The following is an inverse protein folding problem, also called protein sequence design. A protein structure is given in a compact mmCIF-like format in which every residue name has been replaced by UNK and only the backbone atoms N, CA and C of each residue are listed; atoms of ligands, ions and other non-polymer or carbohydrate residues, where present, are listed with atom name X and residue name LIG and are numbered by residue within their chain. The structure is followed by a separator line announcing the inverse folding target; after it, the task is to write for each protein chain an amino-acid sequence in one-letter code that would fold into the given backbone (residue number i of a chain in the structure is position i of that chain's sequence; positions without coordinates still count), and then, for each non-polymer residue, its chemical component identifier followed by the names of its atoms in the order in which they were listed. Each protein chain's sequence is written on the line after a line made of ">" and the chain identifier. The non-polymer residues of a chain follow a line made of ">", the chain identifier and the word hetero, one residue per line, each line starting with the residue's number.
data_IF_061681154748
#
_entry.id   IF_061681154748
#
_cell.length_a   1.000
_cell.length_b   1.000
_cell.length_c   1.000
_cell.angle_alpha   90.00
_cell.angle_beta   90.00
_cell.angle_gamma   90.00
#
_symmetry.space_group_name_H-M   'P 1'
#
loop_
_entity.id
_entity.type
_entity.pdbx_description
1 polymer ?
#
# COMPACT_ATOMS: atom_id res chain seq x y z
N UNK A 1 -9.12 11.84 18.74
CA UNK A 1 -8.38 10.82 18.92
C UNK A 1 -7.16 10.78 18.08
N UNK A 2 -6.49 10.86 18.55
CA UNK A 2 -4.75 11.04 17.57
C UNK A 2 -4.72 9.33 17.08
N UNK A 3 -4.70 9.10 16.02
CA UNK A 3 -4.59 7.53 15.33
C UNK A 3 -2.66 7.42 15.90
N UNK A 4 -2.79 5.58 14.95
CA UNK A 4 -1.29 5.61 15.29
C UNK A 4 -0.38 6.15 14.35
N UNK A 5 1.03 6.40 14.53
CA UNK A 5 2.11 7.06 14.14
C UNK A 5 2.08 5.93 12.71
N UNK A 6 2.53 6.54 11.03
CA UNK A 6 2.53 6.18 10.37
C UNK A 6 3.36 6.82 9.65
N UNK A 7 4.16 5.98 8.48
CA UNK A 7 5.54 6.86 7.85
C UNK A 7 4.86 6.41 6.56
N UNK A 8 4.53 7.89 5.89
CA UNK A 8 3.84 8.25 4.61
C UNK A 8 4.25 8.85 3.66
N UNK A 9 4.44 8.55 2.39
CA UNK A 9 4.81 9.95 1.56
C UNK A 9 4.00 11.07 0.91
N UNK A 10 4.73 12.20 1.17
CA UNK A 10 3.93 13.07 1.13
C UNK A 10 4.72 13.97 -0.65
N UNK A 11 3.54 14.45 -1.26
CA UNK A 11 4.20 15.11 -2.38
C UNK A 11 3.68 17.08 -2.20
N UNK A 12 4.72 16.93 -2.70
CA UNK A 12 3.97 19.10 -2.63
C UNK A 12 3.73 19.66 -3.95
N UNK A 13 2.53 20.13 -3.57
CA UNK A 13 1.94 20.54 -5.33
C UNK A 13 2.59 21.87 -5.89
N UNK A 14 3.73 22.19 -5.85
CA UNK A 14 4.37 23.10 -5.92
C UNK A 14 5.46 23.14 -6.64
N UNK A 15 6.42 21.97 -5.98
CA UNK A 15 7.65 22.04 -6.45
C UNK A 15 7.84 20.68 -6.66
N UNK A 16 6.79 19.76 -6.64
CA UNK A 16 6.75 18.16 -6.68
C UNK A 16 7.45 17.60 -6.01
N UNK A 17 8.41 18.14 -4.98
CA UNK A 17 9.20 17.05 -3.98
C UNK A 17 8.67 16.21 -3.53
N UNK A 18 8.70 14.86 -3.14
CA UNK A 18 8.03 13.94 -2.24
C UNK A 18 9.10 13.79 -1.47
N UNK A 19 9.13 13.50 -0.30
CA UNK A 19 9.14 13.67 0.90
C UNK A 19 8.63 12.29 1.86
N UNK A 20 9.30 11.59 3.33
CA UNK A 20 8.82 10.50 3.95
C UNK A 20 8.73 11.47 5.04
N UNK A 21 7.42 11.61 6.17
CA UNK A 21 7.12 11.67 7.30
C UNK A 21 6.44 11.04 7.55
N UNK A 22 6.81 10.82 9.55
CA UNK A 22 6.06 9.73 10.60
C UNK A 22 5.06 11.03 11.17
N UNK A 23 3.94 10.54 10.67
CA UNK A 23 2.79 11.21 10.94
C UNK A 23 1.55 10.26 12.14
N UNK A 24 0.37 11.30 12.50
CA UNK A 24 -0.27 10.19 12.84
C UNK A 24 -1.30 9.98 11.40
N UNK A 25 -1.98 8.53 11.23
CA UNK A 25 -2.80 8.03 10.17
C UNK A 25 -2.97 9.17 9.74
N UNK A 26 -4.52 10.02 10.71
CA UNK A 26 -5.54 10.78 10.13
C UNK A 26 -4.64 12.30 9.25
N UNK A 27 -3.55 12.23 9.17
CA UNK A 27 -2.40 13.83 9.28
C UNK A 27 -2.86 13.52 7.28
N UNK A 28 -3.65 13.97 6.23
CA UNK A 28 -3.59 14.24 5.02
C UNK A 28 -2.53 15.28 4.43
N UNK A 29 -2.21 16.05 5.31
CA UNK A 29 -1.42 17.41 4.35
C UNK A 29 -0.08 17.72 5.85
N UNK A 30 0.58 18.39 4.81
CA UNK A 30 1.75 18.86 6.00
C UNK A 30 2.35 19.45 5.09
N UNK A 31 3.72 20.18 5.66
CA UNK A 31 4.24 21.54 5.13
C UNK A 31 5.60 21.07 4.11
N UNK A 32 5.64 21.57 3.18
CA UNK A 32 7.16 21.07 2.63
C UNK A 32 8.07 21.21 2.78
N UNK A 33 8.96 20.52 3.11
CA UNK A 33 10.58 21.09 3.82
C UNK A 33 11.48 21.60 2.71
N UNK A 34 11.39 22.34 1.57
CA UNK A 34 11.74 22.61 0.63
C UNK A 34 11.25 24.19 0.03
N UNK A 35 10.10 23.89 0.24
CA UNK A 35 9.73 25.65 -0.44
C UNK A 35 8.59 26.01 0.41
N UNK A 36 7.65 25.48 1.81
CA UNK A 36 7.71 25.65 2.75
C UNK A 36 5.48 25.55 2.59
N UNK A 37 5.31 25.32 1.06
CA UNK A 37 3.85 25.26 0.82
C UNK A 37 3.59 23.85 0.95
N UNK A 38 1.99 23.70 0.64
CA UNK A 38 1.60 22.39 0.93
C UNK A 38 1.55 21.10 0.71
N UNK A 39 1.79 19.88 0.75
CA UNK A 39 2.54 19.32 0.69
C UNK A 39 1.19 18.28 1.42
N UNK A 40 0.61 17.11 0.30
CA UNK A 40 -0.79 16.13 0.36
C UNK A 40 0.27 14.64 0.59
N UNK A 41 -0.58 13.70 1.19
CA UNK A 41 -0.52 12.71 1.53
C UNK A 41 -0.30 11.82 0.09
N UNK A 42 0.38 11.14 -0.12
CA UNK A 42 0.57 10.04 -1.32
C UNK A 42 -0.09 8.71 -1.46
N UNK A 43 -1.14 8.44 -1.69
CA UNK A 43 -1.71 7.28 -1.84
C UNK A 43 -1.57 6.42 -2.58
N UNK A 44 -0.71 5.42 -1.63
CA UNK A 44 -0.21 4.29 -2.78
C UNK A 44 -1.49 3.01 -3.15
N UNK A 45 -0.83 2.49 -4.57
CA UNK A 45 -1.96 1.57 -5.15
C UNK A 45 -2.63 0.59 -4.15
N UNK A 46 -3.73 0.64 -4.05
CA UNK A 46 -4.60 -0.26 -3.34
C UNK A 46 -3.72 -1.60 -3.72
N UNK A 47 -3.55 -2.79 -2.39
CA UNK A 47 -3.57 -4.22 -2.64
C UNK A 47 -4.74 -4.81 -3.21
N UNK A 48 -4.36 -5.31 -4.51
CA UNK A 48 -5.49 -5.97 -5.32
C UNK A 48 -5.73 -7.32 -5.22
N UNK A 49 -5.83 -7.95 -4.25
CA UNK A 49 -6.45 -9.48 -4.63
C UNK A 49 -7.59 -9.96 -5.51
N UNK A 50 -6.95 -10.96 -6.16
CA UNK A 50 -7.05 -11.20 -7.55
C UNK A 50 -7.94 -12.86 -6.70
N UNK A 51 -9.18 -12.88 -7.52
CA UNK A 51 -9.70 -14.77 -6.83
C UNK A 51 -8.86 -15.49 -7.73
N UNK A 52 -8.34 -16.33 -7.16
CA UNK A 52 -7.16 -17.56 -7.31
C UNK A 52 -8.10 -18.64 -7.61
N UNK A 53 -9.80 -18.81 -7.42
CA UNK A 53 -10.76 -19.51 -8.06
C UNK A 53 -10.54 -19.92 -9.19
N UNK A 54 -10.74 -18.44 -10.38
CA UNK A 54 -10.52 -18.06 -11.27
C UNK A 54 -9.62 -18.72 -12.26
N UNK A 55 -10.05 -19.53 -13.19
CA UNK A 55 -8.74 -19.64 -14.37
C UNK A 55 -8.41 -18.12 -14.96
N UNK A 56 -9.39 -17.49 -14.96
CA UNK A 56 -8.80 -16.07 -16.06
C UNK A 56 -8.05 -15.26 -15.26
N UNK A 57 -7.49 -15.22 -14.09
CA UNK A 57 -6.47 -14.74 -13.20
C UNK A 57 -5.47 -15.94 -13.19
N UNK A 58 -4.21 -16.05 -14.21
CA UNK A 58 -4.03 -17.47 -14.28
C UNK A 58 -2.67 -17.47 -13.05
N UNK A 59 -2.02 -16.20 -12.60
CA UNK A 59 -1.41 -15.88 -11.29
C UNK A 59 -1.71 -16.81 -10.44
N UNK A 60 -2.86 -16.12 -9.57
CA UNK A 60 -3.72 -15.83 -8.94
C UNK A 60 -4.15 -17.65 -8.49
N UNK A 61 -4.61 -18.00 -9.72
CA UNK A 61 -4.83 -19.36 -10.10
C UNK A 61 -4.11 -20.47 -9.66
N UNK A 62 -2.73 -20.51 -10.30
CA UNK A 62 -1.68 -21.02 -10.07
C UNK A 62 -1.22 -21.60 -8.90
N UNK A 63 -1.13 -20.04 -7.85
CA UNK A 63 -0.55 -19.59 -6.48
C UNK A 63 -1.96 -20.89 -5.76
N UNK A 64 -2.95 -20.63 -6.11
CA UNK A 64 -4.35 -21.15 -5.52
C UNK A 64 -4.03 -22.97 -5.63
N UNK A 65 -3.84 -23.34 -6.64
CA UNK A 65 -4.00 -24.13 -6.95
C UNK A 65 -2.95 -25.47 -6.41
N UNK A 66 -1.35 -24.56 -6.10
CA UNK A 66 -0.56 -25.01 -5.57
C UNK A 66 -0.52 -24.98 -4.19
N UNK A 67 -1.19 -23.81 -3.25
CA UNK A 67 -1.86 -24.43 -1.79
C UNK A 67 -2.08 -25.05 -1.81
N UNK A 68 -3.50 -25.72 -2.39
CA UNK A 68 -4.36 -26.96 -2.40
C UNK A 68 -3.85 -27.87 -2.49
N UNK A 69 -3.22 -28.12 -3.87
CA UNK A 69 -2.32 -29.25 -3.75
C UNK A 69 -1.31 -29.81 -2.90
N UNK A 70 -0.94 -28.71 -2.56
CA UNK A 70 0.24 -29.08 -0.99
C UNK A 70 -0.70 -29.16 0.62
N UNK A 71 -1.67 -28.60 0.93
CA UNK A 71 -2.37 -28.57 1.41
C UNK A 71 -2.67 -30.38 1.67
N UNK A 72 -3.76 -30.66 0.26
CA UNK A 72 -4.09 -32.25 0.01
C UNK A 72 -3.41 -32.87 0.34
N UNK A 73 -1.81 -33.14 0.49
CA UNK A 73 -0.32 -34.23 0.09
C UNK A 73 -0.81 -34.56 1.65
N UNK A 74 -1.24 -33.31 3.00
CA UNK A 74 -1.09 -34.06 4.13
C UNK A 74 0.72 -33.16 4.14
N UNK A 75 0.42 -32.70 5.57
CA UNK A 75 2.28 -32.99 6.32
C UNK A 75 2.66 -34.24 6.79
N UNK A 76 3.65 -34.50 5.50
CA UNK A 76 4.45 -35.84 6.05
C UNK A 76 4.92 -35.39 7.31
#
# INVERSE_FOLDING_TARGET
>A
MMGSRILYDFQCNSCSFVEEKFVYSDVQQTMCSKCGKDSVRLISSPTIALDGTDPGFPDAHNKWADQHERAGRGKG
#
